data_IF_869982034157
#
_entry.id   IF_869982034157
#
_cell.length_a   1.000
_cell.length_b   1.000
_cell.length_c   1.000
_cell.angle_alpha   90.00
_cell.angle_beta   90.00
_cell.angle_gamma   90.00
#
_symmetry.space_group_name_H-M   'P 1'
#
loop_
_entity.id
_entity.type
_entity.pdbx_description
1 polymer ?
#
# COMPACT_ATOMS: atom_id res chain seq x y z
N UNK A 1 21.90 -12.65 -9.92
CA UNK A 1 22.39 -14.15 -10.43
C UNK A 1 23.77 -14.37 -9.59
N UNK A 2 23.62 -14.95 -8.20
CA UNK A 2 24.73 -15.75 -7.92
C UNK A 2 23.88 -16.99 -7.21
N UNK A 3 23.94 -17.95 -7.90
CA UNK A 3 22.93 -19.19 -7.90
C UNK A 3 25.19 -20.12 -7.58
N UNK A 4 24.93 -19.92 -6.57
CA UNK A 4 26.37 -20.84 -6.05
C UNK A 4 25.85 -22.19 -5.52
N UNK A 5 25.75 -23.12 -6.12
CA UNK A 5 26.33 -25.11 -5.63
C UNK A 5 26.17 -25.31 -3.77
N UNK A 6 24.35 -25.78 -4.44
CA UNK A 6 24.29 -27.11 -3.57
C UNK A 6 25.09 -27.91 -4.00
N UNK A 7 26.26 -28.09 -3.48
CA UNK A 7 26.78 -29.33 -3.58
C UNK A 7 27.66 -29.34 -2.34
N UNK A 8 27.50 -29.91 -1.31
CA UNK A 8 28.19 -30.54 -0.21
C UNK A 8 27.87 -29.53 0.91
N UNK A 9 26.57 -29.33 1.49
CA UNK A 9 25.92 -29.78 2.88
C UNK A 9 27.07 -28.82 3.40
N UNK A 10 27.74 -27.38 2.76
CA UNK A 10 28.02 -26.28 3.89
C UNK A 10 27.09 -25.69 3.63
N UNK A 11 26.82 -24.98 4.80
CA UNK A 11 25.95 -23.68 4.66
C UNK A 11 26.72 -22.43 4.82
N UNK A 12 26.25 -21.54 3.77
CA UNK A 12 27.40 -20.27 3.33
C UNK A 12 26.52 -19.19 4.78
N UNK A 13 27.96 -18.89 5.30
CA UNK A 13 27.52 -17.55 6.34
C UNK A 13 28.49 -16.46 6.15
N UNK A 14 28.23 -14.83 6.48
CA UNK A 14 28.91 -13.90 6.35
C UNK A 14 29.59 -13.61 7.71
N UNK A 15 28.79 -12.82 8.04
CA UNK A 15 28.90 -12.46 9.43
C UNK A 15 28.67 -12.60 10.85
N UNK A 16 27.40 -13.21 10.20
CA UNK A 16 26.61 -13.60 11.98
C UNK A 16 26.74 -15.32 11.29
N UNK A 17 27.07 -16.20 11.85
CA UNK A 17 26.22 -18.05 11.63
C UNK A 17 25.33 -18.15 12.44
N UNK A 18 24.12 -18.19 11.64
CA UNK A 18 23.15 -18.33 11.76
C UNK A 18 22.87 -19.87 13.18
N UNK A 19 21.91 -19.27 13.82
CA UNK A 19 21.88 -20.23 15.60
C UNK A 19 21.02 -21.53 15.24
N UNK A 20 21.13 -22.29 13.89
CA UNK A 20 20.19 -23.38 13.81
C UNK A 20 20.20 -23.65 15.76
N UNK A 21 18.50 -23.32 15.66
CA UNK A 21 17.92 -23.54 17.37
C UNK A 21 17.09 -24.39 16.39
N UNK A 22 17.13 -26.01 16.85
CA UNK A 22 16.44 -27.01 16.59
C UNK A 22 15.24 -26.52 16.39
N UNK A 23 14.28 -27.10 15.56
CA UNK A 23 12.83 -26.25 15.66
C UNK A 23 11.64 -27.09 16.60
N UNK A 24 11.68 -26.72 17.09
CA UNK A 24 10.92 -27.43 18.58
C UNK A 24 9.08 -27.12 17.65
N UNK A 25 8.86 -28.69 17.48
CA UNK A 25 7.45 -28.70 17.10
C UNK A 25 6.48 -28.11 16.72
N UNK A 26 5.89 -27.24 15.30
CA UNK A 26 5.38 -26.68 15.04
C UNK A 26 3.43 -27.40 15.61
N UNK A 27 3.18 -27.15 16.49
CA UNK A 27 2.05 -27.97 17.24
C UNK A 27 1.18 -26.83 17.90
N UNK A 28 0.15 -26.27 16.85
CA UNK A 28 -1.07 -25.67 16.83
C UNK A 28 -1.49 -25.27 18.22
N UNK A 29 -1.93 -23.70 17.92
CA UNK A 29 -2.53 -22.68 19.31
C UNK A 29 -1.43 -21.91 19.47
N UNK A 30 -1.18 -20.60 19.72
CA UNK A 30 -1.41 -19.52 20.31
C UNK A 30 -1.11 -17.88 19.68
N UNK A 31 -1.81 -17.45 19.30
CA UNK A 31 -1.64 -16.01 19.53
C UNK A 31 -1.14 -15.54 20.65
N UNK A 32 -1.42 -16.09 21.42
CA UNK A 32 -0.63 -15.66 22.98
C UNK A 32 0.91 -15.36 23.14
N UNK A 33 1.54 -16.15 22.59
CA UNK A 33 3.19 -16.53 22.72
C UNK A 33 3.93 -15.34 21.57
N UNK A 34 2.84 -14.58 20.97
CA UNK A 34 4.10 -13.24 19.96
C UNK A 34 4.13 -12.47 21.17
N UNK A 35 3.33 -12.27 22.01
CA UNK A 35 3.69 -11.45 23.28
C UNK A 35 4.45 -11.68 24.36
N UNK A 36 4.93 -12.60 24.66
CA UNK A 36 6.29 -13.37 25.22
C UNK A 36 7.58 -12.94 24.44
N UNK A 37 7.30 -13.06 22.95
CA UNK A 37 8.97 -12.79 22.71
C UNK A 37 9.25 -11.42 21.92
N UNK A 38 8.71 -10.40 22.55
CA UNK A 38 8.74 -9.26 22.28
C UNK A 38 9.94 -8.82 22.97
N UNK A 39 11.04 -9.81 23.43
CA UNK A 39 12.52 -9.29 24.02
C UNK A 39 12.89 -7.92 23.81
N UNK A 40 12.63 -7.17 24.98
CA UNK A 40 13.39 -5.76 25.17
C UNK A 40 14.33 -5.76 24.28
N UNK A 41 14.09 -4.27 23.15
CA UNK A 41 15.77 -4.03 22.48
C UNK A 41 16.67 -4.13 23.43
N UNK A 42 18.11 -4.91 23.31
CA UNK A 42 18.92 -4.77 24.18
C UNK A 42 19.41 -3.17 24.05
N UNK A 43 19.56 -2.21 25.43
CA UNK A 43 19.86 -0.78 25.14
C UNK A 43 20.92 -0.07 24.44
N UNK A 44 21.93 -1.12 23.92
CA UNK A 44 23.10 -1.02 23.32
C UNK A 44 22.33 -0.89 21.68
N UNK A 45 21.73 -1.66 21.16
CA UNK A 45 20.99 -1.75 20.04
C UNK A 45 19.81 -0.24 19.61
N UNK A 46 19.22 -0.27 20.51
CA UNK A 46 18.56 1.08 21.01
C UNK A 46 19.23 2.31 20.40
N UNK A 47 20.42 2.15 20.87
CA UNK A 47 21.11 3.82 20.67
C UNK A 47 21.36 3.72 19.18
N UNK A 48 21.87 2.50 18.84
CA UNK A 48 22.32 2.61 17.31
C UNK A 48 21.54 2.98 16.25
N UNK A 49 20.34 2.05 16.63
CA UNK A 49 18.67 2.79 15.70
C UNK A 49 18.30 4.31 15.84
N UNK A 50 18.44 4.82 17.15
CA UNK A 50 18.46 6.22 17.18
C UNK A 50 19.40 7.58 16.36
N UNK A 51 20.57 6.98 16.71
CA UNK A 51 21.73 7.48 15.84
C UNK A 51 21.51 7.23 14.49
N UNK A 52 20.98 6.38 13.96
CA UNK A 52 20.70 5.97 12.77
C UNK A 52 19.37 7.03 11.99
N UNK A 53 18.10 6.65 13.09
CA UNK A 53 17.11 7.64 12.42
C UNK A 53 17.51 9.63 13.10
N UNK A 54 18.34 9.40 13.56
CA UNK A 54 19.14 10.86 13.75
C UNK A 54 19.53 11.48 12.29
N UNK A 55 20.68 10.78 11.61
CA UNK A 55 20.96 10.61 10.66
C UNK A 55 20.30 10.68 9.57
N UNK A 56 18.56 10.65 8.95
CA UNK A 56 17.99 10.05 8.21
C UNK A 56 16.95 11.04 8.58
N UNK A 57 16.87 12.24 10.02
CA UNK A 57 15.99 12.62 10.18
C UNK A 57 15.14 13.60 9.19
N UNK A 58 16.27 14.52 8.72
CA UNK A 58 16.00 15.30 7.81
C UNK A 58 15.15 14.98 6.65
N UNK A 59 15.62 13.99 5.92
CA UNK A 59 14.85 13.63 4.40
C UNK A 59 13.65 12.85 5.18
N UNK A 60 13.67 12.19 5.59
CA UNK A 60 12.05 12.06 6.72
C UNK A 60 11.14 13.31 6.58
N UNK A 61 11.66 14.08 7.65
CA UNK A 61 11.22 15.78 7.87
C UNK A 61 10.52 16.26 6.35
N UNK A 62 11.66 16.61 5.40
CA UNK A 62 11.54 16.86 4.46
C UNK A 62 10.41 16.70 3.25
N UNK A 63 11.08 14.70 3.16
CA UNK A 63 9.42 14.13 2.85
C UNK A 63 8.04 13.93 3.28
N UNK A 64 8.26 14.05 4.61
CA UNK A 64 6.51 14.27 4.93
C UNK A 64 5.66 15.78 5.16
N UNK A 65 7.18 16.58 4.78
CA UNK A 65 6.18 18.50 4.63
C UNK A 65 5.89 18.39 2.94
N UNK A 66 6.60 17.80 2.11
CA UNK A 66 6.18 17.67 1.02
C UNK A 66 4.76 17.11 0.92
N UNK A 67 4.89 16.12 1.79
CA UNK A 67 3.43 14.20 1.44
C UNK A 67 2.15 15.70 2.13
N UNK A 68 2.42 15.86 3.28
CA UNK A 68 1.02 16.38 4.48
C UNK A 68 1.30 17.70 4.45
N UNK A 69 1.96 19.12 4.04
CA UNK A 69 2.10 20.33 4.22
C UNK A 69 1.11 20.98 3.15
N UNK A 70 1.06 22.55 3.72
CA UNK A 70 0.17 23.50 2.77
C UNK A 70 0.79 24.03 2.19
N UNK A 71 1.91 24.02 1.79
CA UNK A 71 3.01 25.11 1.31
C UNK A 71 2.96 25.41 -0.40
N UNK A 72 1.76 24.80 -1.08
CA UNK A 72 1.87 24.94 -2.20
C UNK A 72 0.11 24.53 -2.86
N UNK A 73 -0.09 24.52 -3.68
CA UNK A 73 -1.40 24.68 -4.35
C UNK A 73 -1.93 22.86 -4.56
N UNK A 74 -2.98 22.45 -3.89
CA UNK A 74 -3.58 21.12 -3.77
C UNK A 74 -3.86 20.56 -5.13
N UNK A 75 -3.20 19.36 -5.52
CA UNK A 75 -3.54 18.73 -7.01
C UNK A 75 -5.39 18.49 -7.27
N UNK A 76 -5.97 18.70 -8.29
CA UNK A 76 -7.26 18.87 -8.60
C UNK A 76 -7.94 17.34 -8.15
N UNK A 77 -7.01 16.18 -8.72
CA UNK A 77 -7.46 14.92 -8.32
C UNK A 77 -7.79 14.55 -6.81
N UNK A 78 -6.72 15.30 -6.20
CA UNK A 78 -6.70 14.90 -4.35
C UNK A 78 -8.15 15.78 -3.93
N UNK A 79 -8.07 17.17 -4.82
CA UNK A 79 -9.25 17.89 -4.18
C UNK A 79 -10.44 17.51 -3.84
N UNK A 80 -10.25 16.72 -5.77
CA UNK A 80 -12.30 16.32 -6.09
C UNK A 80 -12.52 14.98 -5.82
N UNK A 81 -10.87 14.36 -5.27
CA UNK A 81 -11.74 13.00 -4.65
C UNK A 81 -12.14 13.09 -3.38
N UNK A 82 -11.64 14.26 -2.29
CA UNK A 82 -11.66 14.05 -1.31
C UNK A 82 -13.11 15.05 -1.03
N UNK A 83 -13.58 16.36 -1.97
CA UNK A 83 -14.78 17.03 -1.91
C UNK A 83 -15.97 16.00 -2.11
N UNK A 84 -15.75 14.78 -2.84
CA UNK A 84 -16.22 13.49 -3.42
C UNK A 84 -16.66 12.65 -2.13
N UNK A 85 -16.07 12.56 -1.42
CA UNK A 85 -16.00 11.83 0.12
C UNK A 85 -16.76 12.55 0.82
N UNK A 86 -16.11 14.03 0.92
CA UNK A 86 -17.03 15.02 1.75
C UNK A 86 -18.77 14.75 1.24
N UNK A 87 -18.83 14.92 0.39
CA UNK A 87 -20.43 14.65 -0.24
C UNK A 87 -20.58 13.85 0.02
N UNK A 88 -20.20 12.46 -0.13
CA UNK A 88 -20.55 10.98 0.17
C UNK A 88 -21.00 10.65 1.63
N UNK A 89 -19.92 11.68 2.99
CA UNK A 89 -21.08 11.25 4.07
C UNK A 89 -21.80 12.33 4.30
N UNK A 90 -21.54 13.47 3.60
CA UNK A 90 -23.29 14.13 3.77
C UNK A 90 -24.87 13.32 2.91
N UNK A 91 -24.32 12.87 2.16
CA UNK A 91 -25.11 12.08 1.56
C UNK A 91 -25.98 11.12 2.52
N UNK A 92 -25.07 10.35 3.05
CA UNK A 92 -25.59 9.64 4.14
C UNK A 92 -25.53 9.43 5.64
N UNK A 93 -25.31 11.32 5.88
CA UNK A 93 -25.47 11.50 7.26
C UNK A 93 -24.30 11.27 8.48
N UNK A 94 -23.24 11.09 7.71
CA UNK A 94 -22.31 10.58 8.68
C UNK A 94 -21.75 12.38 9.15
N UNK A 95 -21.88 12.38 10.54
CA UNK A 95 -21.67 13.39 10.76
C UNK A 95 -20.17 13.42 11.82
N UNK A 96 -19.63 12.31 11.54
CA UNK A 96 -18.39 12.06 12.19
C UNK A 96 -17.37 12.35 11.55
N UNK A 97 -16.69 13.30 11.73
CA UNK A 97 -15.34 13.77 10.96
C UNK A 97 -14.10 12.71 11.20
N UNK A 98 -14.29 11.67 12.56
CA UNK A 98 -13.17 11.04 12.35
C UNK A 98 -13.66 9.45 11.00
N UNK A 99 -14.85 9.77 10.92
CA UNK A 99 -15.05 8.46 9.70
C UNK A 99 -14.52 9.36 8.31
N UNK A 100 -15.08 10.06 8.07
CA UNK A 100 -14.50 11.10 6.92
C UNK A 100 -12.91 10.82 6.95
N UNK A 101 -12.38 11.40 8.18
CA UNK A 101 -10.82 11.26 7.95
C UNK A 101 -9.88 10.10 8.10
N UNK A 102 -11.07 8.79 8.39
CA UNK A 102 -10.17 7.41 7.99
C UNK A 102 -10.36 7.31 6.69
N UNK A 103 -11.48 7.92 5.72
CA UNK A 103 -11.55 7.56 4.49
C UNK A 103 -10.84 8.04 3.39
N UNK A 104 -10.27 9.34 3.88
CA UNK A 104 -9.44 10.65 3.03
C UNK A 104 -8.52 9.91 3.37
N UNK A 105 -7.42 9.04 4.48
CA UNK A 105 -6.20 8.42 4.78
C UNK A 105 -6.12 7.20 4.26
N UNK A 106 -7.28 6.47 4.54
CA UNK A 106 -6.69 5.04 3.80
C UNK A 106 -6.96 4.81 2.09
N UNK A 107 -7.62 6.12 1.65
CA UNK A 107 -7.85 6.14 -0.36
C UNK A 107 -6.75 6.64 -0.63
N UNK A 108 -5.66 7.80 0.20
CA UNK A 108 -4.54 8.04 -0.56
C UNK A 108 -3.15 8.13 0.37
N UNK A 109 -3.18 8.01 1.24
CA UNK A 109 -2.10 8.45 2.36
C UNK A 109 -1.36 6.41 2.67
N UNK A 110 -2.35 5.76 3.04
CA UNK A 110 -2.34 4.44 2.71
C UNK A 110 -2.14 3.73 1.61
N UNK A 111 -3.08 3.79 0.43
CA UNK A 111 -2.77 3.62 -1.14
C UNK A 111 -1.56 3.85 -1.66
N UNK A 112 -1.43 5.05 -1.58
CA UNK A 112 -0.77 5.76 -2.78
C UNK A 112 0.77 6.28 -1.99
N UNK A 113 1.15 7.03 -1.09
CA UNK A 113 2.02 7.54 -0.08
C UNK A 113 2.52 5.98 0.16
N UNK A 114 1.95 5.64 1.48
CA UNK A 114 2.82 4.45 1.77
C UNK A 114 3.49 3.51 0.61
N UNK A 115 2.62 3.40 -0.67
CA UNK A 115 3.02 2.37 -1.60
C UNK A 115 4.71 3.10 -2.18
N UNK A 116 4.46 4.07 -2.15
CA UNK A 116 5.53 4.97 -2.81
C UNK A 116 6.96 5.16 -1.59
N UNK A 117 6.59 5.13 -0.39
CA UNK A 117 7.72 5.35 0.87
C UNK A 117 8.18 4.21 0.78
N UNK A 118 7.49 2.26 0.65
CA UNK A 118 7.87 1.26 0.25
C UNK A 118 8.60 0.63 -0.84
N UNK A 119 8.13 1.20 -2.06
CA UNK A 119 8.74 0.68 -3.37
C UNK A 119 9.19 2.06 -3.86
N UNK A 120 10.46 2.15 -3.74
CA UNK A 120 10.94 3.59 -4.50
C UNK A 120 11.00 3.19 -6.48
N UNK A 121 11.26 1.98 -6.20
CA UNK A 121 11.22 1.47 -7.50
C UNK A 121 10.59 1.74 -8.49
N UNK A 122 8.85 1.91 -8.13
CA UNK A 122 8.14 2.24 -8.57
C UNK A 122 8.22 3.36 -9.33
N UNK A 123 9.25 4.36 -9.34
CA UNK A 123 9.22 5.92 -9.09
C UNK A 123 11.05 6.04 -10.44
N UNK A 124 11.53 4.94 -9.12
CA UNK A 124 13.32 5.24 -9.86
C UNK A 124 13.78 4.02 -10.08
N UNK A 125 14.82 3.92 -10.99
CA UNK A 125 15.10 2.80 -11.66
C UNK A 125 16.00 2.77 -10.78
N UNK A 126 15.96 1.95 -9.75
CA UNK A 126 16.86 2.03 -8.73
C UNK A 126 16.74 0.68 -7.99
N UNK A 127 18.14 -0.17 -7.16
CA UNK A 127 17.83 -1.77 -6.49
C UNK A 127 17.59 -1.41 -4.86
N UNK A 128 16.55 -1.80 -4.84
CA UNK A 128 16.28 -2.05 -3.33
C UNK A 128 16.58 -3.15 -2.27
N UNK A 129 17.89 -3.28 -1.29
CA UNK A 129 18.23 -4.32 -0.76
C UNK A 129 17.36 -4.84 0.52
N UNK A 130 17.37 -5.62 1.01
CA UNK A 130 16.24 -5.75 2.24
C UNK A 130 16.73 -4.77 3.30
N UNK A 131 17.92 -5.04 3.81
CA UNK A 131 17.93 -3.27 4.87
C UNK A 131 17.55 -2.58 4.44
N UNK A 132 17.18 -1.63 3.19
CA UNK A 132 16.84 -0.51 2.65
C UNK A 132 15.47 -0.67 3.02
N UNK A 133 14.48 -1.76 2.30
CA UNK A 133 13.34 -2.12 2.55
C UNK A 133 12.78 -2.51 3.53
N UNK A 134 13.65 -2.86 4.74
CA UNK A 134 13.27 -3.19 6.38
C UNK A 134 13.63 -1.50 6.66
N UNK A 135 14.42 -0.36 6.84
CA UNK A 135 14.45 0.94 6.97
C UNK A 135 13.14 1.65 6.35
N UNK A 136 12.35 1.42 5.27
CA UNK A 136 11.55 2.25 4.81
C UNK A 136 10.83 1.85 5.34
N UNK A 137 9.97 0.57 5.32
CA UNK A 137 8.92 0.00 6.19
C UNK A 137 8.51 1.00 7.51
N UNK A 138 9.96 0.86 8.18
CA UNK A 138 9.74 1.41 9.32
C UNK A 138 8.94 3.28 9.47
N UNK A 139 9.91 3.69 8.55
CA UNK A 139 10.05 5.27 7.81
C UNK A 139 8.21 4.97 7.42
N UNK A 140 7.51 4.08 6.41
CA UNK A 140 6.17 4.21 6.35
C UNK A 140 5.45 3.59 7.39
N UNK A 141 5.80 3.13 8.25
CA UNK A 141 4.65 2.89 9.37
C UNK A 141 4.23 3.75 10.41
N UNK A 142 5.73 4.98 10.18
CA UNK A 142 5.47 6.48 11.14
C UNK A 142 5.01 7.05 10.72
N UNK A 143 5.03 7.03 9.57
CA UNK A 143 3.75 7.89 7.97
C UNK A 143 2.24 7.88 8.60
N UNK A 144 2.23 6.06 8.23
CA UNK A 144 1.11 6.00 8.41
C UNK A 144 0.34 6.01 10.35
N UNK A 145 1.34 5.68 11.32
CA UNK A 145 0.97 6.57 12.28
C UNK A 145 0.91 8.00 12.70
N UNK A 146 1.24 8.59 11.81
CA UNK A 146 1.29 10.17 11.34
C UNK A 146 0.00 10.59 11.12
N UNK A 147 -0.90 9.90 10.29
CA UNK A 147 -1.88 9.89 9.93
C UNK A 147 -3.31 9.22 10.72
N UNK A 148 -3.15 8.83 11.69
CA UNK A 148 -4.14 8.17 12.75
C UNK A 148 -4.56 9.36 13.87
N UNK A 149 -5.70 9.49 14.00
CA UNK A 149 -6.01 10.08 14.91
C UNK A 149 -5.90 9.62 16.92
N UNK A 150 -5.97 8.59 16.71
CA UNK A 150 -5.60 7.77 18.16
C UNK A 150 -4.03 7.59 18.52
N UNK A 151 -4.26 8.49 19.87
CA UNK A 151 -2.80 8.86 20.40
C UNK A 151 -2.13 8.01 21.03
N UNK A 152 -1.56 7.42 21.05
CA UNK A 152 -0.30 6.05 21.52
C UNK A 152 0.30 6.67 22.26
N UNK A 153 0.34 6.05 23.42
CA UNK A 153 1.34 5.98 24.43
C UNK A 153 2.45 5.22 24.09
N UNK A 154 3.54 5.36 24.06
CA UNK A 154 4.67 4.97 23.96
C UNK A 154 5.15 3.82 25.19
N UNK A 155 5.12 2.54 24.95
CA UNK A 155 5.68 1.73 26.27
C UNK A 155 6.87 0.78 25.71
N UNK A 156 7.36 -0.16 26.56
CA UNK A 156 8.25 -0.87 26.81
C UNK A 156 8.17 -2.03 25.39
N UNK A 157 6.76 -2.59 25.25
CA UNK A 157 5.89 -3.32 24.42
C UNK A 157 5.82 -2.69 22.77
N UNK A 158 5.87 -1.16 22.86
CA UNK A 158 5.96 -0.68 21.63
C UNK A 158 6.20 -1.04 20.27
N UNK A 159 5.96 -1.11 19.18
CA UNK A 159 6.58 -1.56 17.95
C UNK A 159 7.76 -0.67 17.47
N UNK A 160 9.20 -1.04 17.06
CA UNK A 160 10.50 -0.34 17.06
C UNK A 160 9.94 1.57 16.71
N UNK A 161 9.15 1.36 15.35
CA UNK A 161 9.02 3.33 14.65
C UNK A 161 8.04 3.73 15.78
N UNK A 162 7.73 3.11 16.72
CA UNK A 162 6.64 4.00 18.09
C UNK A 162 7.49 4.81 19.12
N UNK A 163 8.80 3.49 19.07
CA UNK A 163 9.60 4.16 19.79
C UNK A 163 10.85 5.14 19.47
N UNK A 164 11.14 5.30 18.29
CA UNK A 164 12.02 5.67 17.53
C UNK A 164 11.11 7.32 17.58
N UNK A 165 10.10 7.29 16.63
CA UNK A 165 9.59 8.59 16.33
C UNK A 165 8.43 9.08 17.49
N UNK A 166 8.49 8.37 18.46
CA UNK A 166 7.25 9.25 19.81
C UNK A 166 7.03 10.23 19.81
N UNK A 167 8.57 11.24 19.64
CA UNK A 167 8.28 12.71 19.55
C UNK A 167 8.08 13.32 18.30
N UNK A 168 8.18 12.76 16.98
CA UNK A 168 7.81 13.46 15.84
C UNK A 168 6.86 13.31 15.07
N UNK A 169 5.82 12.00 15.82
CA UNK A 169 4.49 11.66 15.07
C UNK A 169 3.53 13.05 15.80
N UNK A 170 3.56 13.00 16.95
CA UNK A 170 2.29 14.29 17.34
C UNK A 170 2.82 15.49 16.54
N UNK A 171 3.89 16.01 16.09
CA UNK A 171 4.28 16.75 15.21
C UNK A 171 3.94 16.84 14.10
N UNK A 172 4.13 15.59 13.22
CA UNK A 172 3.26 15.51 11.90
C UNK A 172 2.07 15.20 11.94
N UNK A 173 1.25 14.11 12.91
CA UNK A 173 0.00 14.64 13.10
C UNK A 173 -0.85 16.47 13.02
N UNK A 174 -0.25 16.79 13.35
CA UNK A 174 -0.21 18.29 13.39
C UNK A 174 -0.31 19.39 12.02
N UNK A 175 0.51 18.33 10.78
CA UNK A 175 0.58 18.89 10.06
C UNK A 175 -0.69 18.88 9.10
N UNK A 176 -2.03 19.98 8.58
CA UNK A 176 -2.80 20.16 8.24
C UNK A 176 -2.98 18.68 6.81
N UNK A 177 -3.65 18.21 7.32
CA UNK A 177 -4.47 17.36 6.20
C UNK A 177 -4.95 17.75 4.60
N UNK A 178 -4.18 19.16 4.29
CA UNK A 178 -4.21 19.62 3.52
C UNK A 178 -3.62 19.58 2.36
N UNK A 179 -3.10 18.34 2.04
CA UNK A 179 -2.66 17.42 1.29
C UNK A 179 -1.94 18.57 -0.20
N UNK A 180 -0.97 18.18 -0.81
CA UNK A 180 -0.47 19.21 -2.05
C UNK A 180 1.00 17.79 -2.89
N UNK A 181 0.55 18.16 -3.54
CA UNK A 181 1.40 18.16 -5.53
C UNK A 181 1.86 17.10 -5.13
N UNK A 182 1.19 16.38 -6.08
CA UNK A 182 1.05 15.00 -7.34
C UNK A 182 1.95 15.72 -7.74
N UNK A 183 2.82 14.79 -8.64
CA UNK A 183 3.07 14.95 -10.03
C UNK A 183 2.63 15.28 -11.08
N UNK A 184 2.87 16.49 -12.00
CA UNK A 184 2.08 16.81 -13.34
C UNK A 184 1.43 15.32 -14.02
N UNK A 185 0.07 15.66 -13.58
CA UNK A 185 -0.63 14.77 -14.86
C UNK A 185 0.35 14.73 -15.81
N UNK A 186 0.75 13.27 -15.91
CA UNK A 186 1.52 13.09 -17.34
C UNK A 186 0.39 12.90 -18.48
N UNK A 187 0.50 14.12 -19.30
CA UNK A 187 -0.65 13.68 -20.82
C UNK A 187 -0.52 12.13 -20.61
N UNK A 188 -1.24 10.81 -20.72
CA UNK A 188 -0.79 9.93 -20.65
C UNK A 188 -0.75 9.26 -22.03
N UNK A 189 0.15 9.42 -22.20
CA UNK A 189 0.67 8.88 -23.88
C UNK A 189 -0.01 7.74 -24.12
N UNK A 190 -1.18 7.76 -24.95
CA UNK A 190 -2.20 6.37 -25.20
C UNK A 190 -1.30 5.53 -26.22
N UNK A 191 0.29 6.15 -26.86
CA UNK A 191 0.33 4.77 -27.00
C UNK A 191 1.73 3.85 -26.40
N UNK A 192 1.55 4.31 -25.18
CA UNK A 192 2.72 3.30 -24.44
C UNK A 192 1.23 2.17 -23.59
N UNK A 193 0.46 1.89 -23.89
CA UNK A 193 -0.48 0.62 -23.38
C UNK A 193 -0.95 0.28 -24.53
N UNK A 194 -1.00 -1.32 -24.96
CA UNK A 194 -1.86 -1.74 -25.86
C UNK A 194 -3.17 -2.29 -24.99
N UNK A 195 -3.94 -1.45 -25.57
CA UNK A 195 -5.63 -1.47 -25.42
C UNK A 195 -6.16 -2.88 -25.71
N UNK A 196 -5.97 -3.78 -26.66
CA UNK A 196 -5.83 -4.86 -27.46
C UNK A 196 -5.61 -6.08 -26.09
N UNK A 197 -4.74 -5.96 -25.61
CA UNK A 197 -3.69 -6.89 -24.49
C UNK A 197 -4.80 -6.83 -23.33
N UNK A 198 -5.12 -6.01 -22.65
CA UNK A 198 -6.25 -5.63 -21.41
C UNK A 198 -7.28 -6.30 -21.92
N UNK A 199 -8.03 -5.87 -23.48
CA UNK A 199 -9.10 -6.17 -23.08
C UNK A 199 -9.20 -7.97 -23.51
N UNK A 200 -8.25 -8.39 -24.10
CA UNK A 200 -8.01 -9.63 -24.14
C UNK A 200 -8.02 -10.52 -23.10
N UNK A 201 -7.28 -10.06 -21.94
CA UNK A 201 -7.18 -10.57 -20.55
C UNK A 201 -8.81 -10.17 -19.31
N UNK A 202 -9.21 -8.70 -19.79
CA UNK A 202 -10.36 -8.59 -19.66
C UNK A 202 -11.13 -9.82 -19.81
N UNK A 203 -11.44 -10.03 -20.94
CA UNK A 203 -12.66 -11.38 -21.52
C UNK A 203 -12.03 -12.51 -20.92
N UNK A 204 -10.89 -12.88 -20.30
CA UNK A 204 -11.02 -13.89 -19.72
C UNK A 204 -11.80 -13.71 -18.38
N UNK A 205 -11.72 -12.86 -17.77
CA UNK A 205 -12.69 -12.93 -16.69
C UNK A 205 -14.17 -13.29 -16.99
N UNK A 206 -14.89 -12.25 -17.99
CA UNK A 206 -15.77 -12.57 -18.53
C UNK A 206 -16.50 -13.67 -18.91
N UNK A 207 -15.78 -14.79 -19.53
CA UNK A 207 -15.97 -15.83 -20.18
C UNK A 207 -16.06 -17.10 -18.34
N UNK A 208 -15.20 -16.38 -17.54
CA UNK A 208 -15.25 -16.91 -16.44
C UNK A 208 -16.43 -16.43 -15.13
N UNK A 209 -16.85 -15.88 -15.93
CA UNK A 209 -18.12 -15.36 -14.78
C UNK A 209 -19.48 -14.88 -15.91
N UNK A 210 -19.62 -15.87 -17.01
CA UNK A 210 -20.70 -15.19 -18.02
C UNK A 210 -21.79 -15.19 -17.06
N UNK A 211 -22.07 -16.83 -16.57
CA UNK A 211 -23.98 -16.48 -16.23
C UNK A 211 -24.47 -15.49 -15.16
N UNK A 212 -23.36 -15.30 -14.08
CA UNK A 212 -23.47 -14.63 -13.26
C UNK A 212 -23.70 -13.01 -14.00
N UNK A 213 -22.81 -12.54 -14.73
CA UNK A 213 -22.98 -11.19 -15.35
C UNK A 213 -23.64 -11.04 -16.18
N UNK A 214 -23.94 -11.97 -17.60
CA UNK A 214 -25.96 -12.01 -18.21
C UNK A 214 -26.93 -11.64 -17.59
N UNK A 215 -26.77 -12.61 -16.45
CA UNK A 215 -28.30 -12.59 -15.46
C UNK A 215 -28.06 -10.95 -14.48
N UNK A 216 -27.08 -10.45 -14.21
CA UNK A 216 -27.06 -9.29 -13.35
C UNK A 216 -27.35 -8.26 -14.47
N UNK A 217 -27.17 -8.35 -16.03
CA UNK A 217 -27.26 -7.59 -16.64
C UNK A 217 -28.91 -7.69 -17.79
N UNK A 218 -29.74 -8.74 -16.95
CA UNK A 218 -30.60 -8.75 -17.45
C UNK A 218 -32.05 -8.77 -16.25
N UNK A 219 -31.41 -8.27 -14.69
CA UNK A 219 -32.19 -8.29 -13.86
C UNK A 219 -32.11 -6.25 -13.75
N UNK A 220 -31.03 -5.80 -14.32
CA UNK A 220 -30.84 -4.23 -14.37
C UNK A 220 -32.34 -3.39 -15.39
N UNK A 221 -32.61 -2.91 -14.85
CA UNK A 221 -33.84 -1.93 -15.55
C UNK A 221 -32.90 -1.51 -17.43
N UNK A 222 -32.11 -0.45 -16.86
CA UNK A 222 -31.40 0.03 -17.89
C UNK A 222 -30.63 -0.97 -18.77
N UNK A 223 -29.86 -1.90 -18.41
CA UNK A 223 -29.31 -2.76 -18.50
C UNK A 223 -30.38 -3.86 -19.66
N UNK A 224 -31.25 -4.11 -19.83
CA UNK A 224 -32.62 -4.56 -20.44
C UNK A 224 -32.67 -3.87 -21.46
N UNK A 225 -33.22 -2.23 -21.15
CA UNK A 225 -33.52 -1.43 -22.21
C UNK A 225 -32.36 -0.96 -23.24
N UNK A 226 -31.02 -1.18 -22.76
CA UNK A 226 -29.74 -0.96 -23.39
C UNK A 226 -29.82 -2.21 -24.46
N UNK A 227 -30.06 -3.74 -24.07
CA UNK A 227 -29.81 -4.59 -24.15
C UNK A 227 -28.62 -5.28 -24.15
N UNK A 228 -28.06 -5.01 -23.14
CA UNK A 228 -26.12 -4.93 -22.71
C UNK A 228 -26.47 -6.71 -22.32
N UNK A 229 -27.30 -7.59 -22.43
CA UNK A 229 -27.05 -9.30 -21.97
C UNK A 229 -26.56 -9.46 -23.79
N UNK A 230 -27.59 -9.48 -24.53
CA UNK A 230 -27.17 -9.83 -26.05
C UNK A 230 -25.80 -9.22 -26.45
N UNK A 231 -25.77 -7.48 -26.21
CA UNK A 231 -24.35 -7.57 -27.03
C UNK A 231 -23.56 -8.27 -26.29
N UNK A 232 -23.27 -8.84 -24.97
CA UNK A 232 -22.30 -9.42 -24.33
C UNK A 232 -21.99 -10.62 -25.18
N UNK A 233 -23.47 -11.17 -25.38
CA UNK A 233 -23.52 -12.81 -26.58
C UNK A 233 -23.08 -12.15 -27.94
N UNK A 234 -22.98 -11.41 -28.10
CA UNK A 234 -22.39 -11.19 -29.42
C UNK A 234 -21.12 -10.67 -29.44
N UNK A 235 -20.84 -10.37 -28.43
CA UNK A 235 -19.31 -10.23 -27.86
C UNK A 235 -18.67 -11.40 -27.83
N UNK A 236 -18.92 -12.31 -27.00
CA UNK A 236 -18.93 -14.34 -27.10
C UNK A 236 -18.28 -15.36 -28.33
N UNK A 237 -19.73 -14.64 -28.79
CA UNK A 237 -19.52 -15.62 -30.13
C UNK A 237 -18.44 -15.08 -31.33
N UNK A 238 -18.29 -13.41 -31.27
CA UNK A 238 -17.26 -13.24 -32.09
C UNK A 238 -15.96 -13.32 -31.78
N UNK A 239 -15.43 -13.56 -30.61
CA UNK A 239 -14.08 -14.06 -30.10
C UNK A 239 -14.07 -15.30 -30.28
N UNK A 240 -15.29 -16.30 -30.01
CA UNK A 240 -15.11 -17.78 -30.11
C UNK A 240 -15.06 -18.01 -31.37
N UNK A 241 -16.00 -17.33 -32.27
CA UNK A 241 -15.31 -18.01 -33.89
C UNK A 241 -14.45 -17.46 -34.36
N UNK A 242 -13.69 -16.29 -33.93
CA UNK A 242 -12.61 -16.34 -34.68
C UNK A 242 -10.85 -17.20 -33.80
N UNK A 243 -11.06 -17.43 -32.42
CA UNK A 243 -10.49 -18.70 -32.04
C UNK A 243 -10.40 -20.26 -32.89
N UNK A 244 -11.28 -20.54 -33.61
CA UNK A 244 -11.39 -21.50 -34.09
C UNK A 244 -10.68 -21.65 -35.72
N UNK A 245 -10.82 -20.48 -36.63
CA UNK A 245 -9.96 -19.96 -37.39
C UNK A 245 -8.46 -19.64 -37.32
N UNK A 246 -7.71 -20.14 -36.53
CA UNK A 246 -6.17 -20.57 -35.67
C UNK A 246 -5.55 -21.84 -35.62
#
# INVERSE_FOLDING_TARGET
>A
MLEDGEEGGVKPWHLVKSLEEPEVCRNRRSSLRERERAKAIPEIYLTRLLSMKGTLQKFVDDTFQVMLGVNRPVPIAVKYFFDFLDEMAEKHEIEDAETVHIWKTHSLMQRFWVLILKHPQMIFDVEVSENVDSILSVIAQTFIDSCTISEHKVGRDSPVNKLLYARDIPRYKHLPYNLINGFPLAQIDSEQFSPFVALHDLYAYIVKYYDPITAALEEDPNGQKMQLAYRLQQISSLVENKVTDL
#
